data_IF_545667036764
#
_entry.id   IF_545667036764
#
_cell.length_a   1.000
_cell.length_b   1.000
_cell.length_c   1.000
_cell.angle_alpha   90.00
_cell.angle_beta   90.00
_cell.angle_gamma   90.00
#
_symmetry.space_group_name_H-M   'P 1'
#
loop_
_entity.id
_entity.type
_entity.pdbx_description
1 polymer ?
#
# COMPACT_ATOMS: atom_id res chain seq x y z
N UNK A 1 -15.86 3.70 -21.85
CA UNK A 1 -16.08 2.09 -21.87
C UNK A 1 -15.69 0.88 -20.99
N UNK A 2 -16.32 0.01 -20.09
CA UNK A 2 -15.75 -0.54 -19.57
C UNK A 2 -14.98 -1.52 -20.01
N UNK A 3 -14.33 -1.98 -19.73
CA UNK A 3 -12.99 -3.07 -19.96
C UNK A 3 -13.73 -4.27 -20.09
N UNK A 4 -13.43 -5.05 -20.71
CA UNK A 4 -14.40 -6.72 -20.99
C UNK A 4 -14.14 -7.24 -19.71
N UNK A 5 -14.35 -8.22 -19.13
CA UNK A 5 -13.61 -8.87 -17.94
C UNK A 5 -12.69 -9.66 -17.91
N UNK A 6 -12.55 -10.44 -19.36
CA UNK A 6 -11.43 -11.33 -19.32
C UNK A 6 -9.62 -9.79 -19.48
N UNK A 7 -10.33 -8.92 -18.84
CA UNK A 7 -9.43 -7.72 -19.47
C UNK A 7 -9.13 -7.27 -18.35
N UNK A 8 -10.33 -7.34 -17.10
CA UNK A 8 -10.31 -6.97 -15.88
C UNK A 8 -9.54 -7.91 -15.13
N UNK A 9 -9.47 -9.03 -15.55
CA UNK A 9 -8.93 -10.20 -14.62
C UNK A 9 -7.08 -9.71 -14.61
N UNK A 10 -6.90 -9.44 -15.57
CA UNK A 10 -5.53 -8.66 -15.84
C UNK A 10 -5.41 -8.04 -14.82
N UNK A 11 -5.58 -6.63 -14.71
CA UNK A 11 -5.39 -5.54 -14.01
C UNK A 11 -6.17 -5.83 -12.39
N UNK A 12 -4.95 -5.54 -11.26
CA UNK A 12 -4.93 -5.25 -9.97
C UNK A 12 -4.67 -4.22 -9.82
N UNK A 13 -6.20 -2.97 -9.81
CA UNK A 13 -5.64 -1.54 -9.35
C UNK A 13 -5.31 -1.67 -7.75
N UNK A 14 -4.96 -0.63 -7.36
CA UNK A 14 -4.77 0.12 -6.18
C UNK A 14 -5.85 1.42 -5.92
N UNK A 15 -7.01 1.09 -5.07
CA UNK A 15 -7.80 1.68 -4.49
C UNK A 15 -7.53 2.76 -3.34
N UNK A 16 -7.83 3.76 -3.16
CA UNK A 16 -7.12 4.83 -2.05
C UNK A 16 -8.64 5.28 -1.35
N UNK A 17 -9.06 4.12 -0.19
CA UNK A 17 -10.29 4.82 0.60
C UNK A 17 -9.81 6.01 0.80
N UNK A 18 -11.00 7.09 0.58
CA UNK A 18 -11.29 8.38 1.21
C UNK A 18 -12.61 8.73 0.72
N UNK A 19 -13.30 9.71 1.11
CA UNK A 19 -14.21 11.00 1.38
C UNK A 19 -15.04 10.57 2.60
N UNK A 20 -16.57 10.56 2.56
CA UNK A 20 -17.44 10.54 3.63
C UNK A 20 -18.85 9.05 3.44
N UNK A 21 -18.51 8.27 2.30
CA UNK A 21 -19.34 7.49 2.06
C UNK A 21 -19.18 6.16 2.15
N UNK A 22 -19.22 5.52 2.96
CA UNK A 22 -18.27 3.66 2.72
C UNK A 22 -19.62 3.18 1.92
N UNK A 23 -20.55 3.44 2.00
CA UNK A 23 -22.08 2.74 1.03
C UNK A 23 -21.57 2.74 -0.56
N UNK A 24 -21.23 3.79 -0.83
CA UNK A 24 -20.57 4.23 -2.31
C UNK A 24 -19.21 3.49 -2.53
N UNK A 25 -18.58 3.24 -1.49
CA UNK A 25 -17.06 2.41 -1.63
C UNK A 25 -17.43 1.12 -1.40
N UNK A 26 -18.57 0.37 -0.95
CA UNK A 26 -18.96 -1.02 -0.27
C UNK A 26 -19.38 -1.29 -1.78
N UNK A 27 -20.58 -0.53 -2.46
CA UNK A 27 -20.96 -1.08 -3.31
C UNK A 27 -20.14 -1.19 -4.77
N UNK A 28 -18.93 -0.01 -4.81
CA UNK A 28 -17.91 -0.34 -5.81
C UNK A 28 -17.04 -1.82 -5.54
N UNK A 29 -16.45 -1.92 -4.35
CA UNK A 29 -16.01 -3.27 -3.96
C UNK A 29 -16.62 -4.06 -4.20
N UNK A 30 -18.11 -4.62 -4.31
CA UNK A 30 -18.74 -5.64 -4.47
C UNK A 30 -19.33 -6.18 -5.79
N UNK A 31 -19.13 -4.59 -6.39
CA UNK A 31 -19.15 -5.14 -7.82
C UNK A 31 -17.73 -5.15 -8.26
N UNK A 32 -16.63 -4.78 -7.80
CA UNK A 32 -15.88 -5.55 -8.59
C UNK A 32 -14.89 -6.91 -8.24
N UNK A 33 -15.80 -7.52 -8.95
CA UNK A 33 -14.97 -9.24 -9.02
C UNK A 33 -13.68 -9.72 -9.05
N UNK A 34 -12.78 -8.66 -9.82
CA UNK A 34 -11.25 -9.39 -9.85
C UNK A 34 -10.30 -8.98 -8.44
N UNK A 35 -9.37 -8.90 -8.31
CA UNK A 35 -8.21 -8.75 -7.73
C UNK A 35 -7.89 -7.28 -7.29
N UNK A 36 -8.42 -6.33 -6.23
CA UNK A 36 -8.18 -5.11 -5.69
C UNK A 36 -7.52 -4.90 -4.72
N UNK A 37 -6.31 -4.43 -5.33
CA UNK A 37 -5.28 -3.62 -3.98
C UNK A 37 -6.51 -2.24 -3.28
N UNK A 38 -6.21 -2.42 -1.89
CA UNK A 38 -6.75 -1.24 -1.00
C UNK A 38 -5.99 -0.99 0.02
N UNK A 39 -5.77 0.50 -0.44
CA UNK A 39 -5.01 1.43 0.97
C UNK A 39 -6.03 2.46 1.26
N UNK A 40 -5.89 3.13 2.69
CA UNK A 40 -6.53 4.09 3.05
C UNK A 40 -5.47 5.46 2.37
N UNK A 41 -6.05 6.65 2.08
CA UNK A 41 -5.64 7.38 1.52
C UNK A 41 -4.93 8.48 2.82
N UNK A 42 -3.62 8.82 1.99
CA UNK A 42 -2.47 9.72 3.33
C UNK A 42 -2.13 11.07 2.09
N UNK A 43 -2.86 11.50 1.43
CA UNK A 43 -2.60 12.19 0.63
C UNK A 43 -2.92 13.81 0.87
N UNK A 44 -2.17 14.89 1.15
CA UNK A 44 -2.59 16.00 2.11
C UNK A 44 -4.10 15.96 1.27
N UNK A 45 -4.73 15.97 0.19
CA UNK A 45 -5.74 16.30 0.02
C UNK A 45 -6.93 15.71 0.48
N UNK A 46 -6.63 14.80 0.91
CA UNK A 46 -7.38 13.78 1.80
C UNK A 46 -7.79 14.14 2.96
N UNK A 47 -6.82 14.34 3.87
CA UNK A 47 -6.20 14.62 5.53
C UNK A 47 -8.11 15.51 6.00
N UNK A 48 -8.90 15.71 5.52
CA UNK A 48 -10.29 16.13 6.10
C UNK A 48 -11.16 15.07 5.87
N UNK A 49 -10.73 13.78 5.27
CA UNK A 49 -11.74 12.87 4.26
C UNK A 49 -12.13 12.21 6.16
N UNK A 50 -13.07 12.28 6.22
CA UNK A 50 -13.91 11.12 7.40
C UNK A 50 -13.34 9.81 7.26
N UNK A 51 -13.11 9.08 6.10
CA UNK A 51 -13.07 7.66 6.44
C UNK A 51 -11.55 7.84 6.39
N UNK A 52 -10.54 8.81 5.48
CA UNK A 52 -8.84 8.57 5.68
C UNK A 52 -8.67 8.88 6.88
N UNK A 53 -9.18 9.72 8.30
CA UNK A 53 -9.34 9.89 9.43
C UNK A 53 -9.03 8.90 10.17
N UNK A 54 -10.28 8.01 10.04
CA UNK A 54 -10.81 6.78 10.85
C UNK A 54 -9.88 5.60 10.58
N UNK A 55 -9.73 5.07 9.02
CA UNK A 55 -8.63 4.34 8.87
C UNK A 55 -7.19 4.53 9.35
N UNK A 56 -6.75 5.85 9.26
CA UNK A 56 -5.32 6.17 9.84
C UNK A 56 -5.76 6.35 11.49
N UNK A 57 -6.56 6.35 11.98
CA UNK A 57 -6.45 6.12 13.61
C UNK A 57 -5.53 4.89 13.85
N UNK A 58 -4.32 5.35 14.47
CA UNK A 58 -3.64 4.09 15.04
C UNK A 58 -4.21 4.00 17.02
N UNK A 59 -5.09 4.49 17.18
CA UNK A 59 -5.99 3.96 18.58
C UNK A 59 -5.73 2.56 18.54
N UNK A 60 -5.69 1.60 19.23
CA UNK A 60 -5.40 0.56 19.70
C UNK A 60 -4.98 -0.43 18.33
N UNK A 61 -4.09 0.00 18.22
CA UNK A 61 -3.08 -0.58 16.92
C UNK A 61 -3.84 -0.62 16.09
N UNK A 62 -4.41 0.49 15.08
CA UNK A 62 -5.36 0.38 14.20
C UNK A 62 -6.23 -0.99 13.96
N UNK A 63 -7.15 -0.93 14.99
CA UNK A 63 -8.21 -1.83 15.48
C UNK A 63 -9.82 -1.96 14.30
N UNK A 64 -10.03 -0.30 14.00
CA UNK A 64 -10.90 0.08 13.40
C UNK A 64 -10.34 -0.43 11.72
N UNK A 65 -9.51 -0.31 11.47
CA UNK A 65 -8.80 -0.53 9.82
C UNK A 65 -9.03 -1.75 9.69
N UNK A 66 -8.22 -2.48 10.62
CA UNK A 66 -8.39 -4.01 10.16
C UNK A 66 -9.92 -4.53 10.31
N UNK A 67 -10.70 -4.30 11.48
CA UNK A 67 -12.32 -4.88 11.34
C UNK A 67 -12.42 -4.06 10.00
N UNK A 68 -12.57 -3.06 9.59
CA UNK A 68 -13.27 -2.56 8.33
C UNK A 68 -12.52 -3.12 6.94
N UNK A 69 -11.81 -3.52 7.11
CA UNK A 69 -11.11 -4.67 5.77
C UNK A 69 -11.44 -5.82 5.69
N UNK A 70 -11.49 -6.45 7.00
CA UNK A 70 -12.54 -7.80 7.09
C UNK A 70 -13.64 -7.67 7.04
N UNK A 71 -14.93 -6.44 6.88
CA UNK A 71 -15.99 -6.53 6.55
C UNK A 71 -15.78 -6.16 4.78
N UNK A 72 -15.21 -5.27 4.52
CA UNK A 72 -14.93 -5.85 3.05
C UNK A 72 -14.61 -6.88 2.24
N UNK A 73 -14.12 -7.39 2.88
CA UNK A 73 -13.26 -8.72 2.43
C UNK A 73 -14.43 -9.27 2.15
N UNK A 74 -15.93 -9.91 3.20
CA UNK A 74 -17.20 -10.53 2.88
C UNK A 74 -17.83 -9.91 1.40
N UNK A 75 -17.57 -8.86 1.21
CA UNK A 75 -18.20 -8.31 0.12
C UNK A 75 -17.20 -8.99 -1.16
N UNK A 76 -16.29 -8.32 -1.22
CA UNK A 76 -15.36 -9.21 -2.36
C UNK A 76 -13.54 -10.08 -1.75
N UNK A 77 -14.10 -11.34 -1.82
CA UNK A 77 -12.80 -12.52 -1.20
C UNK A 77 -11.28 -11.77 -1.97
N UNK A 78 -11.49 -11.28 -2.86
CA UNK A 78 -9.89 -10.85 -3.63
C UNK A 78 -9.54 -9.49 -3.55
N UNK A 79 -10.09 -8.94 -2.34
CA UNK A 79 -9.16 -7.48 -1.76
C UNK A 79 -7.92 -8.02 -1.64
N UNK A 80 -7.15 -7.16 -1.11
CA UNK A 80 -6.12 -7.11 -0.74
C UNK A 80 -5.38 -6.13 -0.17
N UNK A 81 -5.03 -6.23 1.40
CA UNK A 81 -4.90 -4.78 1.91
C UNK A 81 -3.36 -4.22 1.68
N UNK A 82 -3.14 -3.18 1.44
CA UNK A 82 -2.06 -2.10 1.21
C UNK A 82 -1.60 -1.16 2.44
N UNK A 83 -0.69 -1.32 3.12
CA UNK A 83 0.00 -0.63 4.10
C UNK A 83 0.50 0.50 3.80
N UNK A 84 0.19 1.63 3.83
CA UNK A 84 1.37 3.01 3.70
C UNK A 84 2.54 2.74 5.10
N UNK A 85 3.63 2.57 4.54
CA UNK A 85 4.52 2.93 6.03
C UNK A 85 4.85 4.79 6.05
N UNK A 86 5.18 5.51 6.99
CA UNK A 86 5.30 6.02 7.59
C UNK A 86 6.17 6.59 8.50
N UNK A 87 7.55 7.62 8.44
CA UNK A 87 8.28 8.00 10.08
C UNK A 87 7.52 8.23 11.23
N UNK A 88 6.62 9.16 11.10
CA UNK A 88 5.51 9.46 12.10
C UNK A 88 4.71 8.03 12.65
N UNK A 89 4.25 6.65 11.85
CA UNK A 89 3.55 6.10 12.68
C UNK A 89 3.83 5.05 13.34
N UNK A 90 2.49 4.80 14.62
CA UNK A 90 3.35 3.94 15.53
C UNK A 90 3.90 2.80 15.30
N UNK A 91 5.08 2.43 15.29
CA UNK A 91 5.45 1.13 14.56
C UNK A 91 5.21 -0.17 15.42
N UNK A 92 4.99 0.18 16.20
CA UNK A 92 3.99 -1.35 16.96
C UNK A 92 3.13 -1.74 16.72
N UNK A 93 1.49 -0.69 16.36
CA UNK A 93 0.98 -0.81 15.79
C UNK A 93 0.86 -1.42 14.49
N UNK A 94 1.63 -0.41 13.35
CA UNK A 94 1.94 -0.84 12.28
C UNK A 94 2.28 -2.27 12.14
N UNK A 95 3.66 -3.37 13.12
CA UNK A 95 3.24 -4.36 12.95
C UNK A 95 2.52 -5.18 13.30
N UNK A 96 1.49 -5.12 14.42
CA UNK A 96 0.47 -5.64 14.70
C UNK A 96 -0.60 -6.14 13.40
N UNK A 97 -0.64 -4.61 13.25
CA UNK A 97 -1.50 -4.89 11.64
C UNK A 97 -1.29 -5.39 10.38
N UNK A 98 -0.06 -5.23 10.47
CA UNK A 98 0.46 -6.49 9.17
C UNK A 98 0.32 -7.72 9.54
N UNK A 99 0.59 -8.10 11.14
CA UNK A 99 0.24 -9.62 11.38
C UNK A 99 -0.85 -9.91 11.10
N UNK A 100 -1.84 -8.85 11.54
CA UNK A 100 -3.47 -9.34 11.19
C UNK A 100 -3.79 -9.67 9.86
N UNK A 101 -2.94 -9.06 8.99
CA UNK A 101 -3.63 -9.12 7.69
C UNK A 101 -2.83 -9.70 7.50
N UNK A 102 -1.61 -10.22 7.53
CA UNK A 102 -1.40 -11.43 6.85
C UNK A 102 -1.77 -12.87 7.38
N UNK A 103 -2.50 -13.04 8.40
CA UNK A 103 -3.51 -13.87 8.99
C UNK A 103 -4.88 -14.08 8.36
N UNK A 104 -4.99 -13.11 7.98
CA UNK A 104 -7.03 -12.87 7.49
C UNK A 104 -6.79 -13.11 5.83
N UNK A 105 -5.78 -12.41 5.08
CA UNK A 105 -5.85 -12.00 3.76
C UNK A 105 -4.43 -12.79 2.90
N UNK A 106 -5.18 -13.42 2.05
CA UNK A 106 -3.93 -14.50 1.05
C UNK A 106 -2.75 -13.43 0.66
N UNK A 107 -2.90 -12.15 0.09
CA UNK A 107 -1.99 -11.38 0.00
C UNK A 107 -1.88 -10.02 0.55
N UNK A 108 -0.85 -9.20 1.50
CA UNK A 108 -0.68 -7.75 1.76
C UNK A 108 0.50 -7.10 1.23
N UNK A 109 0.12 -6.03 1.14
CA UNK A 109 0.87 -4.80 0.36
C UNK A 109 1.41 -3.74 1.28
N UNK A 110 2.57 -3.53 1.66
CA UNK A 110 3.78 -2.51 2.44
C UNK A 110 3.97 -1.50 0.97
N UNK A 111 3.00 -0.32 1.32
CA UNK A 111 3.90 0.90 0.51
C UNK A 111 4.46 1.31 1.04
N UNK A 112 5.60 2.07 0.33
CA UNK A 112 7.14 3.08 0.65
C UNK A 112 6.50 4.58 -0.47
N UNK A 113 6.53 5.35 0.07
CA UNK A 113 6.76 6.90 -0.61
C UNK A 113 8.28 6.86 -0.51
N UNK A 114 8.65 7.15 -1.75
CA UNK A 114 10.61 7.22 -1.62
C UNK A 114 10.26 8.79 -2.76
N UNK A 115 11.42 9.63 -1.31
CA UNK A 115 11.24 10.75 -2.31
C UNK A 115 13.47 10.87 -1.86
N UNK A 116 13.45 11.95 -2.41
CA UNK A 116 14.95 11.88 -2.37
C UNK A 116 15.71 12.57 -1.20
N UNK A 117 14.71 12.68 -0.41
CA UNK A 117 15.20 12.37 1.46
C UNK A 117 15.25 11.65 2.36
N UNK A 118 14.41 11.32 1.98
CA UNK A 118 13.90 9.86 2.72
C UNK A 118 13.88 8.61 2.62
N UNK A 119 15.12 8.43 1.77
CA UNK A 119 15.28 7.18 1.10
C UNK A 119 16.21 6.12 2.42
N UNK A 120 16.94 6.53 3.20
CA UNK A 120 17.66 5.87 3.87
C UNK A 120 16.50 5.76 5.29
N UNK A 121 15.89 6.44 5.75
CA UNK A 121 14.42 6.60 6.74
C UNK A 121 13.94 5.44 6.45
N UNK A 122 13.47 5.48 5.23
CA UNK A 122 12.44 4.56 4.47
C UNK A 122 12.64 2.96 4.65
N UNK A 123 13.92 3.15 4.06
CA UNK A 123 14.35 2.16 4.33
C UNK A 123 14.93 1.15 5.46
N UNK A 124 15.11 1.71 6.58
CA UNK A 124 15.33 1.81 8.62
C UNK A 124 14.23 0.94 8.61
N UNK A 125 12.86 1.92 8.36
CA UNK A 125 11.64 1.78 9.12
C UNK A 125 11.29 0.28 8.14
N UNK A 126 11.71 -0.06 7.43
CA UNK A 126 11.04 -1.39 6.65
C UNK A 126 11.94 -2.66 7.19
N UNK A 127 13.27 -2.26 7.48
CA UNK A 127 14.14 -3.09 8.56
C UNK A 127 13.27 -3.49 9.41
N UNK A 128 13.14 -2.26 10.30
CA UNK A 128 12.62 -2.96 11.46
C UNK A 128 11.12 -2.93 11.49
N UNK A 129 10.23 -2.89 10.59
CA UNK A 129 9.15 -3.36 10.86
C UNK A 129 9.34 -5.36 10.26
N UNK A 130 10.22 -5.54 9.43
CA UNK A 130 10.44 -6.88 9.19
C UNK A 130 11.41 -7.65 9.60
N UNK A 131 12.09 -7.29 10.64
CA UNK A 131 12.59 -7.44 11.72
C UNK A 131 11.83 -8.39 12.48
N UNK A 132 10.68 -8.02 12.43
CA UNK A 132 9.17 -9.09 13.54
C UNK A 132 8.87 -9.87 12.74
N UNK A 133 9.19 -10.35 11.49
CA UNK A 133 8.76 -11.09 10.38
C UNK A 133 9.34 -12.51 10.48
N UNK A 134 8.83 -13.54 9.98
CA UNK A 134 9.38 -14.73 9.55
C UNK A 134 10.07 -14.52 8.10
N UNK A 135 10.49 -15.55 7.44
CA UNK A 135 10.75 -15.37 5.90
C UNK A 135 9.43 -16.25 5.25
N UNK A 136 8.75 -16.42 5.83
CA UNK A 136 7.55 -16.83 5.02
C UNK A 136 6.13 -16.14 4.65
N UNK A 137 6.02 -15.09 6.03
CA UNK A 137 5.47 -14.01 6.11
C UNK A 137 5.94 -12.84 5.13
N UNK A 138 7.31 -12.96 5.10
CA UNK A 138 8.31 -11.98 4.16
C UNK A 138 7.59 -12.14 2.65
N UNK A 139 7.76 -13.39 2.17
CA UNK A 139 7.58 -13.84 1.04
C UNK A 139 6.02 -13.81 0.63
N UNK A 140 5.55 -13.83 1.21
CA UNK A 140 3.86 -13.45 0.89
C UNK A 140 3.45 -12.09 1.00
N UNK A 141 4.30 -10.90 0.95
CA UNK A 141 4.07 -9.83 0.73
C UNK A 141 4.37 -9.21 -0.67
N UNK A 142 4.08 -7.81 -1.18
CA UNK A 142 4.01 -7.24 -2.54
C UNK A 142 4.38 -5.70 -1.79
N UNK A 143 5.79 -5.18 -2.15
CA UNK A 143 6.50 -4.12 -1.65
C UNK A 143 6.07 -2.90 -2.92
N UNK A 144 4.98 -2.31 -2.36
CA UNK A 144 4.76 -0.65 -3.45
C UNK A 144 5.81 -0.10 -3.44
N UNK A 145 6.54 0.63 -4.04
CA UNK A 145 7.42 1.62 -4.07
C UNK A 145 6.70 2.66 -4.82
N UNK A 146 6.30 3.44 -4.22
CA UNK A 146 5.84 4.91 -4.71
C UNK A 146 6.72 5.97 -4.70
N UNK A 147 7.53 6.14 -6.24
CA UNK A 147 8.37 6.95 -6.04
C UNK A 147 8.27 8.78 -6.74
N UNK A 148 6.76 8.40 -6.43
CA UNK A 148 6.13 10.17 -6.54
C UNK A 148 6.36 10.73 -7.88
N UNK A 149 6.66 12.01 -7.76
CA UNK A 149 7.12 12.35 -9.25
C UNK A 149 8.72 12.15 -9.69
N UNK A 150 9.11 11.45 -10.81
CA UNK A 150 10.41 11.48 -11.38
C UNK A 150 10.39 12.51 -12.34
N UNK A 151 11.66 12.76 -12.02
CA UNK A 151 12.37 13.53 -13.69
C UNK A 151 12.67 12.42 -14.14
N UNK A 152 13.13 12.12 -15.64
CA UNK A 152 13.47 11.22 -16.63
C UNK A 152 15.12 11.40 -16.38
N UNK A 153 15.65 12.89 -16.28
CA UNK A 153 16.79 13.58 -16.28
C UNK A 153 17.65 13.22 -15.54
N UNK A 154 17.27 12.70 -14.34
CA UNK A 154 17.93 12.64 -12.64
C UNK A 154 18.49 11.35 -12.71
N UNK A 155 19.35 11.20 -13.25
CA UNK A 155 20.64 10.14 -12.96
C UNK A 155 20.37 9.33 -11.47
N UNK A 156 20.81 10.71 -10.73
CA UNK A 156 21.20 9.98 -8.70
C UNK A 156 19.99 9.82 -8.59
N UNK A 157 18.31 9.97 -8.58
CA UNK A 157 17.11 9.33 -8.35
C UNK A 157 17.11 8.08 -8.86
N UNK A 158 17.26 7.66 -9.86
CA UNK A 158 17.31 6.03 -11.01
C UNK A 158 18.25 5.36 -9.96
N UNK A 159 19.55 5.91 -9.60
CA UNK A 159 20.52 4.87 -9.04
C UNK A 159 19.73 4.78 -7.61
N UNK A 160 19.55 5.27 -6.98
CA UNK A 160 18.56 5.53 -5.32
C UNK A 160 17.90 4.37 -5.70
N UNK A 161 16.83 4.49 -6.75
CA UNK A 161 15.35 3.33 -6.89
C UNK A 161 16.30 1.90 -7.21
N UNK A 162 17.18 1.45 -7.97
CA UNK A 162 17.89 0.76 -8.29
C UNK A 162 18.58 -0.21 -7.25
N UNK A 163 19.33 0.52 -6.50
CA UNK A 163 20.27 0.15 -5.61
C UNK A 163 18.98 -0.50 -4.24
N UNK A 164 17.76 0.67 -3.79
CA UNK A 164 16.33 0.18 -3.01
C UNK A 164 15.81 -1.06 -3.31
N UNK A 165 15.59 -1.47 -4.51
CA UNK A 165 15.00 -1.90 -5.38
C UNK A 165 16.05 -3.28 -5.29
N UNK A 166 17.55 -3.47 -5.69
CA UNK A 166 18.11 -4.18 -5.08
C UNK A 166 18.72 -4.56 -3.89
N UNK A 167 18.52 -4.09 -2.96
CA UNK A 167 18.54 -4.20 -1.49
C UNK A 167 17.08 -5.20 -1.18
N UNK A 168 15.85 -4.72 -1.11
CA UNK A 168 14.54 -5.51 -0.97
C UNK A 168 15.11 -6.92 -1.44
N UNK A 169 15.12 -7.10 -2.93
CA UNK A 169 15.32 -8.65 -3.64
C UNK A 169 16.66 -9.35 -2.80
N UNK A 170 17.78 -8.73 -2.37
CA UNK A 170 18.78 -9.59 -1.82
C UNK A 170 18.17 -9.68 0.02
N UNK A 171 18.07 -8.89 0.36
CA UNK A 171 17.33 -8.99 2.05
C UNK A 171 16.33 -9.54 2.51
N UNK A 172 15.09 -9.71 1.60
CA UNK A 172 14.54 -9.39 2.11
C UNK A 172 13.10 -10.79 0.98
N UNK A 173 13.43 -10.75 -0.13
CA UNK A 173 12.91 -11.46 -0.89
C UNK A 173 11.01 -11.88 -0.88
N UNK A 174 10.83 -10.24 -1.10
CA UNK A 174 9.54 -10.50 -0.96
C UNK A 174 8.43 -11.20 -2.76
N UNK A 175 7.47 -11.21 -2.22
CA UNK A 175 6.23 -12.05 -3.19
C UNK A 175 6.93 -11.50 -4.92
N UNK A 176 6.43 -9.85 -4.52
CA UNK A 176 6.64 -8.93 -5.49
C UNK A 176 7.11 -7.29 -5.32
N UNK A 177 7.45 -7.07 -6.20
CA UNK A 177 8.23 -5.58 -5.56
C UNK A 177 7.41 -4.72 -7.26
N UNK A 178 6.53 -4.09 -7.13
CA UNK A 178 5.55 -2.84 -7.63
C UNK A 178 6.33 -1.15 -7.59
N UNK A 179 6.48 -1.09 -9.22
CA UNK A 179 6.73 0.76 -8.82
C UNK A 179 6.12 1.03 -9.14
N UNK A 180 5.30 2.52 -8.88
CA UNK A 180 4.51 3.39 -9.26
C UNK A 180 5.27 5.12 -9.27
N UNK A 181 5.14 5.70 -10.48
CA UNK A 181 5.38 7.02 -10.64
C UNK A 181 4.16 7.86 -11.25
N UNK A 182 4.16 9.03 -11.32
CA UNK A 182 3.39 10.26 -10.98
C UNK A 182 4.59 10.99 -12.64
N UNK A 183 4.20 10.84 -13.49
CA UNK A 183 4.78 11.53 -14.80
C UNK A 183 3.37 12.94 -15.00
N UNK A 184 3.39 13.70 -14.75
CA UNK A 184 2.63 14.58 -15.53
C UNK A 184 3.58 15.85 -16.52
N UNK A 185 3.10 15.68 -17.58
CA UNK A 185 3.40 16.43 -18.86
C UNK A 185 3.32 17.83 -18.23
N UNK A 186 4.65 18.45 -18.04
CA UNK A 186 4.86 20.07 -17.86
C UNK A 186 3.25 20.89 -18.32
N UNK A 187 2.89 21.61 -17.42
CA UNK A 187 1.65 22.12 -18.12
C UNK A 187 2.09 22.72 -19.22
N UNK A 188 1.35 23.55 -20.85
CA UNK A 188 2.03 23.95 -21.20
C UNK A 188 1.77 25.70 -21.36
#
# INVERSE_FOLDING_TARGET
SALPPERKSLIAPLLFLTGNDWEKISNFIDSYESHLWIDSSRFKLDEDSPISIQLNDCTDNYVYKFNKYLELQKLNKNIAPVITLRNEDNTRGTIQLIKNFTNHFPSVGIRLELTENNYKETLNLLDKILLSFDDADIHNLTIFLDLGKIDSSDQTQKEHVVNFINYIQNNLSPKNIVTSSTSYPPKP
#
